data_IF_739431943172
#
_entry.id   IF_739431943172
#
_cell.length_a   1.000
_cell.length_b   1.000
_cell.length_c   1.000
_cell.angle_alpha   90.00
_cell.angle_beta   90.00
_cell.angle_gamma   90.00
#
_symmetry.space_group_name_H-M   'P 1'
#
loop_
_entity.id
_entity.type
_entity.pdbx_description
1 polymer ?
#
# COMPACT_ATOMS: atom_id res chain seq x y z
N UNK A 1 -12.71 -11.54 -0.02
CA UNK A 1 -11.48 -11.09 -1.09
C UNK A 1 -10.19 -11.62 -0.84
N UNK A 2 -9.52 -12.71 -1.63
CA UNK A 2 -7.97 -12.69 -1.16
C UNK A 2 -7.29 -11.80 -1.43
N UNK A 3 -6.19 -11.60 -0.53
CA UNK A 3 -5.44 -10.13 -0.62
C UNK A 3 -4.44 -10.64 -1.75
N UNK A 4 -3.98 -9.12 -2.30
CA UNK A 4 -3.12 -8.91 -3.18
C UNK A 4 -1.53 -9.53 -3.65
N UNK A 5 -1.07 -10.09 -4.12
CA UNK A 5 0.46 -9.79 -3.66
C UNK A 5 1.38 -9.86 -4.95
N UNK A 6 2.16 -8.72 -3.94
CA UNK A 6 2.77 -8.22 -4.63
C UNK A 6 4.62 -8.46 -4.25
N UNK A 7 4.99 -7.85 -5.31
CA UNK A 7 7.00 -8.03 -5.37
C UNK A 7 7.17 -6.88 -5.08
N UNK A 8 7.92 -6.64 -3.83
CA UNK A 8 8.17 -5.44 -3.73
C UNK A 8 10.25 -5.69 -3.11
N UNK A 9 10.88 -5.12 -3.47
CA UNK A 9 12.31 -4.89 -2.53
C UNK A 9 12.08 -4.14 -1.39
N UNK A 10 13.20 -4.16 -0.88
CA UNK A 10 13.49 -3.07 0.84
C UNK A 10 13.06 -1.85 0.90
N UNK A 11 13.73 -1.50 -0.25
CA UNK A 11 13.96 0.47 -0.92
C UNK A 11 11.77 0.84 -0.65
N UNK A 12 11.42 0.08 -1.83
CA UNK A 12 9.83 0.02 -2.09
C UNK A 12 9.00 -0.06 -0.97
N UNK A 13 9.47 -1.24 -0.06
CA UNK A 13 8.85 -1.36 1.22
C UNK A 13 8.77 -0.16 2.60
N UNK A 14 10.02 0.02 2.61
CA UNK A 14 10.88 1.38 3.05
C UNK A 14 9.60 2.55 2.66
N UNK A 15 9.41 3.13 1.63
CA UNK A 15 8.56 4.12 0.99
C UNK A 15 7.61 3.68 1.12
N UNK A 16 6.83 2.84 0.92
CA UNK A 16 5.17 2.24 1.19
C UNK A 16 5.11 2.84 3.15
N UNK A 17 6.17 1.80 3.56
CA UNK A 17 5.36 2.39 5.20
C UNK A 17 5.72 3.76 5.37
N UNK A 18 6.94 4.26 5.28
CA UNK A 18 6.97 5.67 5.51
C UNK A 18 5.26 6.28 4.81
N UNK A 19 5.19 6.28 4.10
CA UNK A 19 4.00 7.16 3.45
C UNK A 19 2.64 6.48 4.71
N UNK A 20 2.43 4.85 4.52
CA UNK A 20 1.64 4.74 5.58
C UNK A 20 1.76 4.83 7.11
N UNK A 21 2.72 5.70 7.58
CA UNK A 21 3.18 5.81 8.75
C UNK A 21 2.39 7.69 8.64
N UNK A 22 2.60 8.25 7.79
CA UNK A 22 1.89 9.39 7.69
C UNK A 22 0.31 9.80 7.68
N UNK A 23 -0.21 8.46 7.07
CA UNK A 23 -1.35 8.04 6.97
C UNK A 23 -1.90 8.02 8.27
N UNK A 24 -1.34 7.63 9.24
CA UNK A 24 -1.63 6.68 10.70
C UNK A 24 -1.31 7.90 11.19
N UNK A 25 -0.59 8.82 11.19
CA UNK A 25 -0.20 10.38 11.88
C UNK A 25 -1.77 11.06 11.97
N UNK A 26 -2.26 11.08 11.05
CA UNK A 26 -3.23 11.90 10.30
C UNK A 26 -4.60 11.50 10.91
N UNK A 27 -4.46 9.66 10.72
CA UNK A 27 -6.00 9.13 11.29
C UNK A 27 -6.30 9.68 12.69
N UNK A 28 -5.32 10.03 13.76
CA UNK A 28 -6.05 10.32 15.00
C UNK A 28 -7.10 11.29 14.83
N UNK A 29 -6.77 12.68 14.04
CA UNK A 29 -7.88 13.42 14.00
C UNK A 29 -9.43 12.66 13.89
N UNK A 30 -10.50 13.31 14.48
CA UNK A 30 -11.79 12.68 14.78
C UNK A 30 -12.73 13.09 12.86
N UNK A 31 -11.94 13.60 12.11
CA UNK A 31 -12.75 14.55 11.13
C UNK A 31 -11.45 13.29 10.07
N UNK A 32 -10.56 12.42 10.28
CA UNK A 32 -10.22 11.98 9.44
C UNK A 32 -11.08 10.73 7.83
N UNK A 33 -10.42 11.07 6.98
CA UNK A 33 -11.40 9.60 6.21
C UNK A 33 -11.37 8.43 6.08
N UNK A 34 -12.19 7.60 6.30
CA UNK A 34 -12.41 6.22 6.58
C UNK A 34 -10.88 5.31 5.97
N UNK A 35 -10.41 6.09 5.07
CA UNK A 35 -9.37 5.64 3.92
C UNK A 35 -8.55 5.34 4.99
N UNK A 36 -8.03 6.27 5.76
CA UNK A 36 -6.91 6.83 6.49
C UNK A 36 -6.71 6.30 7.62
N UNK A 37 -8.19 5.76 8.20
CA UNK A 37 -8.37 4.58 9.27
C UNK A 37 -8.09 3.51 9.19
N UNK A 38 -8.18 2.33 7.74
CA UNK A 38 -7.79 1.56 6.85
C UNK A 38 -6.34 1.49 6.89
N UNK A 39 -5.44 2.65 6.29
CA UNK A 39 -4.22 3.03 6.17
C UNK A 39 -3.77 2.72 7.44
N UNK A 40 -4.05 3.31 8.67
CA UNK A 40 -3.81 2.92 9.75
C UNK A 40 -3.48 2.11 10.44
N UNK A 41 -4.97 0.94 10.32
CA UNK A 41 -4.87 -0.27 10.76
C UNK A 41 -3.98 -1.01 10.35
N UNK A 42 -3.87 -0.74 8.91
CA UNK A 42 -2.71 -1.90 8.58
C UNK A 42 -0.95 -1.21 8.33
N UNK A 43 -1.01 -0.06 9.05
CA UNK A 43 0.59 0.41 9.33
C UNK A 43 1.19 -0.80 10.20
N UNK A 44 0.41 -1.55 11.10
CA UNK A 44 1.30 -2.35 12.32
C UNK A 44 1.69 -3.65 11.27
N UNK A 45 0.94 -4.00 10.53
CA UNK A 45 1.36 -5.46 9.63
C UNK A 45 2.28 -4.89 9.06
N UNK A 46 2.57 -3.89 8.10
CA UNK A 46 3.48 -3.44 7.26
C UNK A 46 5.28 -3.22 8.00
N UNK A 47 4.61 -2.61 9.55
CA UNK A 47 5.76 -2.32 10.39
C UNK A 47 6.69 -4.04 10.38
N UNK A 48 5.78 -5.06 10.70
CA UNK A 48 6.23 -6.24 11.21
C UNK A 48 7.12 -6.93 9.45
N UNK A 49 6.56 -6.50 8.63
CA UNK A 49 6.49 -6.98 6.93
C UNK A 49 8.13 -6.45 7.14
N UNK A 50 8.49 -4.85 7.28
CA UNK A 50 9.21 -4.13 7.19
C UNK A 50 10.64 -4.60 8.17
N UNK A 51 10.52 -4.99 9.52
CA UNK A 51 11.41 -5.86 10.45
C UNK A 51 11.94 -6.93 9.46
N UNK A 52 11.08 -7.49 9.35
CA UNK A 52 11.42 -9.32 8.66
C UNK A 52 12.41 -8.84 7.45
N UNK A 53 12.30 -8.09 6.63
CA UNK A 53 12.69 -7.41 5.52
C UNK A 53 14.09 -7.38 5.93
N UNK A 54 14.44 -6.12 6.58
CA UNK A 54 15.63 -5.75 7.10
C UNK A 54 16.45 -6.44 7.70
N UNK A 55 15.98 -7.33 8.24
CA UNK A 55 17.56 -8.34 8.80
C UNK A 55 17.44 -9.48 7.82
N UNK A 56 17.09 -9.36 6.43
CA UNK A 56 17.42 -10.28 5.46
C UNK A 56 18.95 -9.96 4.80
N UNK A 57 19.85 -10.56 4.65
CA UNK A 57 21.13 -10.86 4.20
C UNK A 57 21.10 -10.26 2.36
N UNK A 58 20.30 -10.09 1.85
CA UNK A 58 19.79 -9.48 0.58
C UNK A 58 19.08 -8.74 0.48
N UNK A 59 19.38 -7.68 1.24
CA UNK A 59 18.32 -6.37 0.78
C UNK A 59 17.79 -5.54 -0.56
N UNK A 60 18.83 -5.88 -1.69
CA UNK A 60 18.29 -5.82 -3.09
C UNK A 60 17.03 -6.86 -3.70
N UNK A 61 17.30 -8.13 -3.22
CA UNK A 61 16.47 -9.00 -3.44
C UNK A 61 14.84 -8.35 -3.43
N UNK A 62 13.74 -8.76 -4.23
CA UNK A 62 12.63 -8.76 -4.12
C UNK A 62 11.79 -9.52 -3.52
N UNK A 63 10.81 -9.41 -2.60
CA UNK A 63 10.15 -10.57 -2.17
C UNK A 63 8.59 -10.10 -2.39
N UNK A 64 7.47 -10.88 -2.04
CA UNK A 64 6.28 -11.14 -2.59
C UNK A 64 5.52 -11.03 -1.05
N UNK A 65 4.71 -9.68 -0.85
CA UNK A 65 3.89 -9.37 0.22
C UNK A 65 2.11 -9.06 0.02
N UNK A 66 1.54 -9.84 1.12
CA UNK A 66 -0.04 -10.08 0.60
C UNK A 66 -0.16 -8.37 1.43
N UNK A 67 -1.33 -7.85 0.44
CA UNK A 67 -1.72 -6.20 0.51
C UNK A 67 -2.92 -6.75 0.60
N UNK A 68 -4.12 -6.87 1.90
CA UNK A 68 -5.44 -6.37 1.44
C UNK A 68 -5.95 -5.55 0.30
N UNK A 69 -7.27 -6.05 -0.51
CA UNK A 69 -7.29 -5.45 -1.28
C UNK A 69 -7.88 -4.24 -0.95
N UNK A 70 -8.47 -3.78 -0.38
CA UNK A 70 -9.44 -2.74 0.34
C UNK A 70 -8.07 -1.79 0.54
N UNK A 71 -7.12 -1.89 1.27
CA UNK A 71 -5.57 -1.40 1.02
C UNK A 71 -4.90 -0.79 0.21
N UNK A 72 -4.48 -1.82 -1.00
CA UNK A 72 -4.52 -1.88 -2.30
C UNK A 72 -5.28 -0.80 -3.31
N UNK A 73 -6.75 -0.58 -3.12
CA UNK A 73 -7.59 0.07 -3.85
C UNK A 73 -6.96 1.83 -3.11
N UNK A 74 -7.24 1.70 -1.85
CA UNK A 74 -7.09 2.90 -1.29
C UNK A 74 -5.64 3.48 -2.18
N UNK A 75 -4.36 2.99 -2.08
CA UNK A 75 -3.21 2.98 -2.14
C UNK A 75 -3.36 3.42 -3.80
N UNK A 76 -3.92 2.80 -4.56
CA UNK A 76 -3.84 2.91 -5.99
C UNK A 76 -4.23 4.28 -6.19
N UNK A 77 -5.87 4.73 -5.99
CA UNK A 77 -6.25 6.14 -6.02
C UNK A 77 -5.49 7.31 -5.25
N UNK A 78 -4.54 7.13 -4.26
CA UNK A 78 -4.04 8.11 -3.63
C UNK A 78 -2.88 8.28 -4.45
N UNK A 79 -1.93 6.87 -4.91
CA UNK A 79 -0.96 7.65 -5.70
C UNK A 79 -1.57 8.13 -7.01
N UNK A 80 -2.10 7.83 -7.85
CA UNK A 80 -2.47 8.47 -8.75
C UNK A 80 -3.40 9.87 -8.80
N UNK A 81 -2.86 10.46 -7.49
CA UNK A 81 -3.31 11.88 -7.26
C UNK A 81 -2.14 12.63 -6.73
N UNK A 82 -1.57 12.04 -6.12
CA UNK A 82 -0.29 12.77 -5.25
C UNK A 82 0.99 12.67 -6.60
N UNK A 83 2.32 13.67 -5.92
CA UNK A 83 2.96 13.62 -6.46
C UNK A 83 3.82 12.68 -5.35
N UNK A 84 4.70 11.16 -6.15
CA UNK A 84 5.28 10.76 -5.45
C UNK A 84 6.45 9.92 -5.78
N UNK A 85 7.37 9.65 -5.01
CA UNK A 85 8.47 8.54 -5.30
C UNK A 85 8.74 7.69 -6.39
N UNK A 86 9.90 7.62 -6.75
CA UNK A 86 9.92 6.39 -7.64
C UNK A 86 9.74 4.99 -7.16
N UNK A 87 10.02 5.08 -5.74
CA UNK A 87 9.53 3.64 -5.63
C UNK A 87 8.16 3.39 -4.89
N UNK A 88 7.41 4.37 -4.58
CA UNK A 88 6.21 4.16 -4.70
C UNK A 88 5.54 4.11 -5.96
N UNK A 89 6.27 4.39 -7.06
CA UNK A 89 5.47 4.35 -8.61
C UNK A 89 6.35 2.98 -8.61
N UNK A 90 6.76 2.16 -8.26
CA UNK A 90 6.92 1.23 -8.50
C UNK A 90 6.07 0.06 -7.83
N UNK A 91 5.82 0.35 -6.63
CA UNK A 91 4.37 -0.04 -5.77
C UNK A 91 3.30 0.40 -6.66
N UNK A 92 2.55 1.18 -7.27
CA UNK A 92 1.57 1.25 -7.60
C UNK A 92 1.87 0.41 -8.91
N UNK A 93 2.67 0.29 -9.95
CA UNK A 93 2.90 -0.64 -10.96
C UNK A 93 2.01 -1.96 -10.50
N UNK A 94 2.79 -2.11 -9.36
CA UNK A 94 3.13 -3.89 -8.95
C UNK A 94 1.16 -4.07 -8.23
N UNK A 95 0.67 -2.78 -7.97
CA UNK A 95 -0.66 -2.67 -7.46
C UNK A 95 -1.20 -2.74 -8.65
N UNK A 96 -1.50 -2.02 -9.77
CA UNK A 96 -2.59 -1.68 -10.72
C UNK A 96 -2.14 -3.09 -11.81
N UNK A 97 -1.07 -3.53 -11.92
CA UNK A 97 -1.32 -5.20 -12.68
C UNK A 97 -2.15 -5.85 -11.64
N UNK A 98 -1.78 -6.27 -10.31
CA UNK A 98 -2.33 -7.15 -9.64
C UNK A 98 -4.12 -7.20 -9.57
N UNK A 99 -4.92 -5.43 -9.31
CA UNK A 99 -5.68 -5.15 -9.59
C UNK A 99 -6.47 -5.44 -11.01
N UNK A 100 -5.98 -5.01 -12.12
CA UNK A 100 -6.18 -5.59 -13.55
C UNK A 100 -6.37 -6.69 -13.75
N UNK A 101 -5.15 -7.91 -13.09
CA UNK A 101 -5.42 -9.07 -13.56
C UNK A 101 -6.58 -9.75 -12.76
N UNK A 102 -7.13 -9.13 -12.04
CA UNK A 102 -8.01 -9.91 -11.00
C UNK A 102 -9.86 -9.43 -11.17
N UNK A 103 -9.59 -8.21 -12.40
CA UNK A 103 -10.95 -7.41 -12.48
C UNK A 103 -11.28 -6.37 -11.14
N UNK A 104 -10.55 -5.99 -10.51
CA UNK A 104 -10.82 -5.36 -9.43
C UNK A 104 -10.46 -4.00 -9.56
N UNK A 105 -9.88 -3.56 -10.49
CA UNK A 105 -9.66 -1.74 -10.89
C UNK A 105 -11.02 -1.10 -9.61
N UNK A 106 -10.41 0.21 -8.84
CA UNK A 106 -11.31 0.75 -8.35
C UNK A 106 -12.64 1.57 -10.29
N UNK A 107 -13.72 1.44 -9.64
CA UNK A 107 -14.37 2.19 -10.86
C UNK A 107 -13.87 3.64 -10.72
N UNK A 108 -13.71 4.37 -12.27
CA UNK A 108 -13.31 5.97 -12.27
C UNK A 108 -14.44 6.54 -11.93
N UNK A 109 -15.59 6.16 -12.20
CA UNK A 109 -16.87 6.77 -11.85
C UNK A 109 -17.51 6.75 -10.80
N UNK A 110 -17.59 5.80 -9.93
CA UNK A 110 -18.09 5.24 -8.44
C UNK A 110 -17.23 4.92 -7.82
N UNK A 111 -17.07 5.75 -6.82
CA UNK A 111 -15.98 5.67 -5.37
C UNK A 111 -17.37 4.35 -4.83
N UNK A 112 -16.68 2.93 -4.68
CA UNK A 112 -17.27 2.37 -4.17
C UNK A 112 -16.84 2.60 -2.97
N UNK A 113 -17.93 3.00 -1.22
CA UNK A 113 -17.86 3.13 -0.18
C UNK A 113 -17.13 1.74 0.51
N UNK A 114 -16.67 2.24 0.83
CA UNK A 114 -15.85 0.76 2.24
C UNK A 114 -16.57 0.48 2.36
#
# INVERSE_FOLDING_TARGET
MEPLRIKLNLHELTELRNYVRVAERIAHNPQAREELIVLAEFSLKLEVMYIRASRKTDKGKSYHYQIPVSVSRILHRRFQQEDISQELQMVLCGIDYELTKRGLKPNPIKPELF
#
